data_IF_665643464392
#
_entry.id   IF_665643464392
#
_cell.length_a   1.000
_cell.length_b   1.000
_cell.length_c   1.000
_cell.angle_alpha   90.00
_cell.angle_beta   90.00
_cell.angle_gamma   90.00
#
_symmetry.space_group_name_H-M   'P 1'
#
loop_
_entity.id
_entity.type
_entity.pdbx_description
1 polymer ?
#
# COMPACT_ATOMS: atom_id res chain seq x y z
N UNK A 1 -57.43 23.11 10.62
CA UNK A 1 -57.20 22.91 8.98
C UNK A 1 -55.26 23.61 8.95
N UNK A 2 -54.90 22.50 8.59
CA UNK A 2 -53.23 22.94 7.88
C UNK A 2 -51.98 22.76 9.20
N UNK A 3 -51.60 21.60 9.36
CA UNK A 3 -50.38 21.50 9.60
C UNK A 3 -49.11 21.73 9.22
N UNK A 4 -48.73 22.65 9.71
CA UNK A 4 -47.14 23.11 9.37
C UNK A 4 -46.05 21.79 9.75
N UNK A 5 -46.40 20.79 9.71
CA UNK A 5 -45.74 19.72 9.30
C UNK A 5 -44.34 19.53 8.62
N UNK A 6 -43.19 20.57 9.22
CA UNK A 6 -42.00 20.91 8.13
C UNK A 6 -41.14 19.19 8.14
N UNK A 7 -41.69 18.39 7.09
CA UNK A 7 -40.46 17.21 6.32
C UNK A 7 -39.08 17.74 6.90
N UNK A 8 -38.49 17.69 7.74
CA UNK A 8 -37.20 18.00 7.73
C UNK A 8 -36.70 16.14 7.24
N UNK A 9 -36.63 16.66 5.73
CA UNK A 9 -35.96 15.60 5.41
C UNK A 9 -34.02 15.56 5.84
N UNK A 10 -34.21 14.55 6.87
CA UNK A 10 -33.10 14.11 7.39
C UNK A 10 -31.87 14.34 6.41
N UNK A 11 -31.54 15.61 6.45
CA UNK A 11 -29.89 15.64 5.44
C UNK A 11 -29.15 15.00 6.17
N UNK A 12 -28.51 13.91 6.05
CA UNK A 12 -27.94 12.91 6.03
C UNK A 12 -26.10 14.03 6.21
N UNK A 13 -25.60 14.64 7.29
CA UNK A 13 -24.99 15.27 7.65
C UNK A 13 -23.73 14.48 7.42
N UNK A 14 -22.16 14.73 6.47
CA UNK A 14 -21.43 14.25 6.25
C UNK A 14 -20.05 15.07 7.35
N UNK A 15 -19.09 14.21 7.20
CA UNK A 15 -17.75 14.73 8.31
C UNK A 15 -17.54 15.71 7.69
N UNK A 16 -17.36 15.34 6.46
CA UNK A 16 -16.68 17.10 5.71
C UNK A 16 -17.19 18.25 5.84
N UNK A 17 -18.52 18.09 5.99
CA UNK A 17 -19.63 19.45 6.40
C UNK A 17 -19.22 20.33 7.25
N UNK A 18 -18.93 19.45 8.38
CA UNK A 18 -18.30 19.87 10.02
C UNK A 18 -17.31 19.53 10.20
N UNK A 19 -16.27 19.16 9.67
CA UNK A 19 -14.76 18.97 9.79
C UNK A 19 -13.96 18.82 8.63
N UNK A 20 -13.31 19.27 8.65
CA UNK A 20 -11.60 19.53 7.57
C UNK A 20 -10.93 18.14 7.54
N UNK A 21 -11.57 17.62 6.52
CA UNK A 21 -11.37 15.54 6.23
C UNK A 21 -10.33 15.25 5.10
N UNK A 22 -9.31 14.66 5.04
CA UNK A 22 -8.41 14.22 4.01
C UNK A 22 -8.71 13.95 2.60
N UNK A 23 -8.98 14.11 1.76
CA UNK A 23 -9.71 13.92 0.18
C UNK A 23 -9.55 12.19 -0.12
N UNK A 24 -8.38 11.83 0.67
CA UNK A 24 -8.28 10.20 0.38
C UNK A 24 -8.56 9.51 1.99
N UNK A 25 -10.02 10.17 2.40
CA UNK A 25 -10.45 9.59 3.26
C UNK A 25 -11.51 8.55 3.01
N UNK A 26 -11.64 6.99 3.69
CA UNK A 26 -12.58 6.28 2.96
C UNK A 26 -13.92 6.76 3.01
N UNK A 27 -14.60 6.95 1.78
CA UNK A 27 -16.29 7.55 2.28
C UNK A 27 -16.90 6.78 3.19
N UNK A 28 -16.77 5.77 3.95
CA UNK A 28 -17.32 5.09 5.46
C UNK A 28 -16.80 5.87 6.35
N UNK A 29 -15.98 6.44 6.25
CA UNK A 29 -15.78 7.76 7.50
C UNK A 29 -16.31 9.20 7.09
N UNK A 30 -16.69 9.61 5.74
CA UNK A 30 -17.54 10.54 5.54
C UNK A 30 -18.57 10.18 6.01
N UNK A 31 -19.59 9.28 5.54
CA UNK A 31 -20.84 8.93 5.85
C UNK A 31 -21.44 7.99 6.91
N UNK A 32 -21.10 9.28 8.32
CA UNK A 32 -21.72 7.98 9.49
C UNK A 32 -22.68 7.16 9.01
N UNK A 33 -23.64 7.17 8.73
CA UNK A 33 -24.81 6.38 8.58
C UNK A 33 -24.80 5.06 7.77
N UNK A 34 -23.31 5.07 7.15
CA UNK A 34 -23.08 3.71 6.28
C UNK A 34 -23.02 2.61 7.36
N UNK A 35 -22.67 2.60 8.42
CA UNK A 35 -22.56 1.58 9.75
C UNK A 35 -23.91 1.51 10.19
N UNK A 36 -23.79 -0.28 10.19
CA UNK A 36 -25.15 -0.42 10.49
C UNK A 36 -24.94 -1.00 11.56
N UNK A 37 -25.80 -2.00 12.47
CA UNK A 37 -25.70 -2.90 13.66
C UNK A 37 -26.08 -2.21 15.02
N UNK A 38 -25.37 -0.89 14.98
CA UNK A 38 -25.68 0.05 15.78
C UNK A 38 -27.37 0.62 16.07
N UNK A 39 -27.90 0.20 17.20
CA UNK A 39 -29.08 0.85 17.44
C UNK A 39 -29.82 -0.61 19.23
N UNK A 40 -30.35 0.66 19.82
CA UNK A 40 -31.36 -0.13 21.18
C UNK A 40 -31.78 -1.13 19.94
N UNK A 41 -31.61 -2.56 20.35
CA UNK A 41 -32.21 -3.55 19.74
C UNK A 41 -33.76 -3.40 20.82
N UNK A 42 -34.57 -3.69 20.23
CA UNK A 42 -35.82 -3.62 20.83
C UNK A 42 -36.07 -4.60 22.08
N UNK A 43 -35.51 -4.27 23.50
CA UNK A 43 -35.75 -5.30 24.13
C UNK A 43 -37.34 -5.41 25.20
N UNK A 44 -37.74 -5.44 26.48
CA UNK A 44 -37.93 -5.31 26.97
C UNK A 44 -37.56 -4.15 28.08
N UNK A 45 -38.19 -3.11 28.71
CA UNK A 45 -37.29 -2.21 29.70
C UNK A 45 -37.18 -3.10 31.16
N UNK A 46 -37.64 -3.53 31.58
CA UNK A 46 -37.60 -4.71 32.74
C UNK A 46 -36.24 -5.61 32.46
N UNK A 47 -36.36 -5.93 31.49
CA UNK A 47 -34.91 -7.13 30.94
C UNK A 47 -33.68 -6.84 30.35
N UNK A 48 -33.38 -5.52 30.72
CA UNK A 48 -32.24 -4.73 30.19
C UNK A 48 -30.89 -5.17 31.18
N UNK A 49 -29.71 -5.48 30.68
CA UNK A 49 -28.30 -5.56 31.13
C UNK A 49 -27.49 -4.68 30.37
N UNK A 50 -26.40 -4.46 31.35
CA UNK A 50 -25.28 -3.72 31.22
C UNK A 50 -24.90 -3.70 29.80
N UNK A 51 -24.36 -4.78 29.42
CA UNK A 51 -24.27 -5.05 28.56
C UNK A 51 -24.83 -4.48 27.41
N UNK A 52 -25.99 -4.55 26.90
CA UNK A 52 -26.89 -4.03 26.07
C UNK A 52 -26.81 -2.11 25.75
N UNK A 53 -26.36 -1.37 26.15
CA UNK A 53 -25.67 -0.21 26.66
C UNK A 53 -24.74 -0.24 25.41
N UNK A 54 -23.38 -1.35 25.24
CA UNK A 54 -22.47 -1.42 24.13
C UNK A 54 -23.18 -1.58 22.75
N UNK A 55 -22.59 -0.63 21.91
CA UNK A 55 -23.18 -0.67 20.33
C UNK A 55 -24.67 -0.21 20.37
N UNK A 56 -25.07 0.39 21.51
CA UNK A 56 -26.65 1.03 21.12
C UNK A 56 -27.21 2.43 20.42
N UNK A 57 -25.76 2.92 20.49
CA UNK A 57 -25.78 4.45 20.03
C UNK A 57 -25.19 4.57 18.84
N UNK A 58 -25.76 4.92 17.37
CA UNK A 58 -25.05 5.03 16.12
C UNK A 58 -24.13 6.16 16.00
N UNK A 59 -23.01 5.93 15.71
CA UNK A 59 -21.49 6.76 15.16
C UNK A 59 -22.24 8.08 14.75
N UNK A 60 -21.56 9.18 14.94
CA UNK A 60 -21.88 10.36 14.84
C UNK A 60 -21.26 10.89 14.23
N UNK A 61 -21.24 12.13 13.09
CA UNK A 61 -19.77 12.67 12.69
C UNK A 61 -18.65 13.15 13.58
N UNK A 62 -18.94 13.37 15.11
CA UNK A 62 -18.28 14.10 15.75
C UNK A 62 -17.24 13.10 16.40
N UNK A 63 -17.84 11.45 16.35
CA UNK A 63 -17.02 10.63 16.34
C UNK A 63 -15.72 9.82 15.09
N UNK A 64 -16.42 10.11 14.36
CA UNK A 64 -15.66 9.85 12.75
C UNK A 64 -14.13 10.42 12.78
N UNK A 65 -13.31 9.74 12.50
CA UNK A 65 -12.08 10.18 11.82
C UNK A 65 -12.01 10.71 11.15
N UNK A 66 -11.42 11.95 11.07
CA UNK A 66 -11.21 12.91 9.68
C UNK A 66 -9.70 12.70 8.94
N UNK A 67 -9.27 11.60 9.18
CA UNK A 67 -8.22 11.11 8.55
C UNK A 67 -7.88 9.42 8.80
N UNK A 68 -7.53 8.76 7.90
CA UNK A 68 -7.03 7.19 7.93
C UNK A 68 -5.86 7.10 7.07
N UNK A 69 -4.83 6.35 7.95
CA UNK A 69 -3.69 5.87 7.56
C UNK A 69 -3.42 4.86 7.82
N UNK A 70 -4.44 3.92 6.70
CA UNK A 70 -4.16 2.61 6.90
C UNK A 70 -2.62 1.79 6.03
N UNK A 71 -2.05 1.21 6.28
CA UNK A 71 -1.49 0.30 5.11
C UNK A 71 -2.17 -0.68 4.58
N UNK A 72 -1.12 -1.08 3.07
CA UNK A 72 -2.20 -1.54 2.26
C UNK A 72 -0.91 -3.44 2.42
N UNK A 73 -1.74 -4.42 2.69
CA UNK A 73 -1.02 -5.52 2.73
C UNK A 73 -0.80 -6.16 1.13
N UNK A 74 -1.45 -5.74 -0.04
CA UNK A 74 -1.13 -6.25 -1.03
C UNK A 74 0.16 -7.10 -1.62
N UNK A 75 1.07 -6.22 -1.23
CA UNK A 75 2.21 -6.57 -1.52
C UNK A 75 2.73 -8.41 -0.96
N UNK A 76 2.71 -8.11 0.42
CA UNK A 76 3.22 -8.96 1.11
C UNK A 76 2.05 -10.09 1.40
N UNK A 77 0.83 -10.01 1.25
CA UNK A 77 -0.19 -11.06 0.81
C UNK A 77 0.45 -11.97 -0.52
N UNK A 78 0.57 -10.98 -1.38
CA UNK A 78 1.06 -12.16 -3.01
C UNK A 78 2.85 -13.11 -2.69
N UNK A 79 3.43 -12.52 -1.36
CA UNK A 79 5.01 -12.69 -1.10
C UNK A 79 4.50 -14.30 0.24
N UNK A 80 3.28 -13.93 0.99
CA UNK A 80 2.88 -14.71 1.91
C UNK A 80 2.22 -16.13 0.90
N UNK A 81 1.52 -15.81 -0.07
CA UNK A 81 1.05 -17.41 -0.68
C UNK A 81 2.11 -18.10 -1.20
N UNK A 82 3.53 -17.43 -2.03
CA UNK A 82 4.53 -18.29 -2.03
C UNK A 82 4.97 -18.99 -1.21
N UNK A 83 4.77 -19.47 -0.21
CA UNK A 83 5.34 -20.12 1.19
C UNK A 83 6.54 -19.72 2.19
N UNK A 84 7.39 -21.12 2.17
CA UNK A 84 9.01 -20.59 2.87
C UNK A 84 9.69 -20.58 1.54
N UNK A 85 10.58 -19.01 1.52
CA UNK A 85 12.23 -19.36 1.39
C UNK A 85 12.67 -20.71 0.95
N UNK A 86 12.91 -21.41 0.05
CA UNK A 86 14.24 -22.19 -0.32
C UNK A 86 15.29 -21.92 -1.11
N UNK A 87 16.82 -22.49 -0.86
CA UNK A 87 17.84 -21.85 -1.65
C UNK A 87 18.00 -23.25 -2.05
N UNK A 88 18.11 -23.20 -3.88
CA UNK A 88 18.12 -24.59 -4.46
C UNK A 88 19.34 -24.48 -4.96
N UNK A 89 19.69 -23.66 -4.99
CA UNK A 89 20.85 -22.99 -6.11
C UNK A 89 22.37 -23.77 -5.79
N UNK A 90 23.05 -23.72 -6.96
CA UNK A 90 24.73 -24.85 -6.60
C UNK A 90 25.09 -23.29 -6.04
N UNK A 91 26.48 -23.70 -5.51
CA UNK A 91 27.43 -22.18 -5.53
C UNK A 91 28.37 -22.98 -6.86
N UNK A 92 28.71 -21.87 -7.20
CA UNK A 92 29.33 -21.20 -9.05
C UNK A 92 30.15 -20.51 -9.03
N UNK A 93 30.41 -19.64 -7.60
CA UNK A 93 31.05 -18.93 -7.37
C UNK A 93 33.16 -19.13 -7.85
N UNK A 94 33.16 -18.35 -9.11
CA UNK A 94 34.96 -18.62 -9.10
C UNK A 94 35.73 -17.94 -7.82
N UNK A 95 36.40 -18.63 -7.35
CA UNK A 95 37.88 -18.07 -6.41
C UNK A 95 38.07 -16.90 -6.92
N UNK A 96 38.39 -15.81 -6.60
CA UNK A 96 38.87 -14.64 -6.57
C UNK A 96 39.97 -14.39 -5.72
N UNK A 97 40.75 -14.34 -5.81
CA UNK A 97 42.07 -14.11 -4.95
C UNK A 97 41.88 -12.76 -4.99
N UNK A 98 41.81 -11.75 -3.44
CA UNK A 98 42.19 -10.65 -3.33
C UNK A 98 43.66 -9.38 -4.27
N UNK A 99 44.69 -10.46 -4.15
CA UNK A 99 45.76 -9.29 -4.98
C UNK A 99 46.26 -10.75 -6.24
N UNK A 100 45.35 -8.81 -6.75
CA UNK A 100 46.42 -8.73 -7.91
C UNK A 100 47.09 -9.10 -8.92
N UNK A 101 46.67 -10.08 -9.64
CA UNK A 101 47.84 -10.42 -10.85
C UNK A 101 49.32 -9.67 -10.80
N UNK A 102 50.18 -10.77 -10.64
CA UNK A 102 51.75 -10.36 -11.19
C UNK A 102 51.93 -9.48 -12.16
N UNK A 103 52.53 -8.30 -12.11
CA UNK A 103 52.67 -7.53 -13.33
C UNK A 103 53.09 -8.64 -14.68
N UNK A 104 53.51 -9.37 -14.60
CA UNK A 104 53.52 -10.51 -15.90
C UNK A 104 52.08 -10.99 -16.90
N UNK A 105 51.45 -11.06 -15.64
CA UNK A 105 50.07 -11.12 -16.90
C UNK A 105 48.95 -9.95 -17.35
N UNK A 106 49.39 -8.59 -16.84
CA UNK A 106 48.56 -7.30 -16.82
C UNK A 106 49.21 -7.29 -18.72
N UNK A 107 50.62 -7.63 -18.97
CA UNK A 107 50.77 -7.05 -20.51
C UNK A 107 50.34 -7.93 -21.91
N UNK A 108 49.83 -9.04 -21.60
CA UNK A 108 48.84 -9.75 -22.65
C UNK A 108 47.32 -9.58 -22.63
N UNK A 109 46.75 -8.63 -21.66
CA UNK A 109 45.43 -8.40 -21.74
C UNK A 109 45.37 -7.18 -22.28
N UNK A 110 46.53 -6.15 -22.03
CA UNK A 110 46.29 -4.66 -23.09
C UNK A 110 46.72 -4.72 -24.47
N UNK A 111 48.08 -5.88 -24.59
CA UNK A 111 47.51 -5.98 -26.24
C UNK A 111 46.97 -6.87 -26.91
N UNK A 112 46.08 -7.46 -26.59
CA UNK A 112 44.63 -8.25 -26.88
C UNK A 112 43.75 -6.78 -27.23
N UNK A 113 43.53 -5.67 -26.38
CA UNK A 113 42.66 -4.67 -26.79
C UNK A 113 43.28 -3.41 -27.88
N UNK A 114 44.69 -3.63 -27.79
CA UNK A 114 45.44 -2.81 -28.89
C UNK A 114 44.85 -3.54 -30.33
N UNK A 115 45.48 -4.69 -30.26
CA UNK A 115 44.89 -5.28 -31.84
C UNK A 115 43.44 -5.15 -32.26
N UNK A 116 42.27 -5.32 -31.56
CA UNK A 116 40.70 -5.02 -31.70
C UNK A 116 40.03 -3.76 -31.48
N UNK A 117 41.18 -3.06 -31.40
CA UNK A 117 41.06 -1.44 -31.62
C UNK A 117 41.60 -1.06 -32.64
N UNK A 118 42.25 -1.62 -33.18
CA UNK A 118 42.98 -1.53 -34.94
C UNK A 118 42.25 -2.50 -35.88
N UNK A 119 41.63 -3.33 -35.39
CA UNK A 119 40.84 -4.04 -36.67
C UNK A 119 39.78 -3.71 -37.09
N UNK A 120 39.28 -2.83 -35.79
CA UNK A 120 37.95 -2.09 -36.12
C UNK A 120 37.76 -0.83 -36.83
N UNK A 121 39.20 -0.05 -36.46
CA UNK A 121 39.20 1.18 -37.38
C UNK A 121 39.12 0.79 -38.56
N UNK A 122 39.56 -0.61 -39.48
CA UNK A 122 39.83 -0.55 -40.83
C UNK A 122 38.30 -1.21 -41.74
N UNK A 123 37.47 -1.24 -40.91
CA UNK A 123 36.57 -1.19 -41.67
C UNK A 123 35.16 -0.09 -42.11
N UNK A 124 35.91 1.03 -41.47
CA UNK A 124 34.79 2.34 -41.60
C UNK A 124 35.28 3.06 -42.33
N UNK A 125 36.46 3.00 -43.55
CA UNK A 125 36.80 3.35 -44.79
C UNK A 125 36.43 3.68 -46.07
N UNK A 126 35.23 3.43 -46.45
CA UNK A 126 34.62 3.37 -47.24
C UNK A 126 33.01 3.27 -47.68
N UNK A 127 32.83 5.02 -47.58
CA UNK A 127 31.63 5.55 -47.80
C UNK A 127 31.96 6.99 -48.57
N UNK A 128 32.56 6.99 -49.98
CA UNK A 128 32.20 8.04 -50.16
C UNK A 128 31.71 7.99 -51.82
#
# INVERSE_FOLDING_TARGET
>A
MNSFGSAMADQRVQTCDVYRTDPNLPSRFNNPDCFSGYSQKKSHPLYRTSNQTYGSKKPTVHEMQTQFKGTSRQFSEVMLHSGMYRDDGFNVSLDRARVTISTSTQKNRVDLRYYHHCVNQCHDGNKG
#
